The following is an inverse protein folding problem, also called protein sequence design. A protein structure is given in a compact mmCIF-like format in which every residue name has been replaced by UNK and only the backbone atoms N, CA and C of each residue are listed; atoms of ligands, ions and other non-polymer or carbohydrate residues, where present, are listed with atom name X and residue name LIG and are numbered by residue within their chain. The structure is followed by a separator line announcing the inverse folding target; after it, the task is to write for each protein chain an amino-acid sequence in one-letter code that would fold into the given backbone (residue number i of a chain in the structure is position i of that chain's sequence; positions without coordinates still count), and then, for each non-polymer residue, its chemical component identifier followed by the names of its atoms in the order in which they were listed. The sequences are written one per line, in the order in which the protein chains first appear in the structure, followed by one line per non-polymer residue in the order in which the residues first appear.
data_IF_014606804635
#
_entry.id   IF_014606804635
#
_cell.length_a   1.000
_cell.length_b   1.000
_cell.length_c   1.000
_cell.angle_alpha   90.00
_cell.angle_beta   90.00
_cell.angle_gamma   90.00
#
_symmetry.space_group_name_H-M   'P 1'
#
loop_
_entity.id
_entity.type
_entity.pdbx_description
1 polymer ?
#
# COMPACT_ATOMS: atom_id res chain seq x y z
N UNK A 1 -27.86 17.64 -7.37
CA UNK A 1 -26.59 16.79 -7.63
C UNK A 1 -26.81 16.33 -6.33
N UNK A 2 -26.63 15.50 -5.90
CA UNK A 2 -26.29 15.08 -4.30
C UNK A 2 -25.10 14.63 -4.46
N UNK A 3 -23.88 15.26 -4.09
CA UNK A 3 -22.83 15.22 -3.96
C UNK A 3 -22.40 14.25 -2.49
N UNK A 4 -22.87 13.03 -2.81
CA UNK A 4 -22.59 11.52 -1.79
C UNK A 4 -21.53 11.93 -1.13
N UNK A 5 -20.81 12.52 -0.22
CA UNK A 5 -19.86 12.46 0.64
C UNK A 5 -19.16 11.32 0.56
N UNK A 6 -18.28 10.64 -0.43
CA UNK A 6 -17.67 9.24 0.15
C UNK A 6 -16.87 9.55 0.82
N UNK A 7 -16.72 8.57 2.35
CA UNK A 7 -16.20 8.69 3.02
C UNK A 7 -14.95 7.56 2.91
N UNK A 8 -13.79 8.06 2.76
CA UNK A 8 -12.26 7.37 2.38
C UNK A 8 -11.81 7.43 3.73
N UNK A 9 -11.66 6.19 3.85
CA UNK A 9 -10.67 5.73 4.71
C UNK A 9 -9.05 5.85 4.88
N UNK A 10 -8.37 6.79 5.61
CA UNK A 10 -6.94 6.65 5.64
C UNK A 10 -6.27 5.58 6.72
N UNK A 11 -5.71 4.50 6.01
CA UNK A 11 -5.22 3.10 6.90
C UNK A 11 -4.19 3.74 7.70
N UNK A 12 -3.08 4.36 7.31
CA UNK A 12 -1.87 4.96 8.17
C UNK A 12 -2.70 5.62 9.69
N UNK A 13 -3.34 6.46 9.20
CA UNK A 13 -4.38 7.29 10.18
C UNK A 13 -4.93 5.76 11.45
N UNK A 14 -5.65 5.17 10.87
CA UNK A 14 -6.36 4.25 11.39
C UNK A 14 -5.47 3.27 12.32
N UNK A 15 -4.77 3.02 12.00
CA UNK A 15 -3.63 1.89 12.17
C UNK A 15 -3.15 2.70 13.32
N UNK A 16 -2.38 3.82 13.21
CA UNK A 16 -1.35 4.58 14.67
C UNK A 16 -2.14 4.91 15.86
N UNK A 17 -3.56 5.38 15.08
CA UNK A 17 -4.49 5.12 16.55
C UNK A 17 -4.72 4.11 16.75
N UNK A 18 -4.92 2.73 16.81
CA UNK A 18 -5.14 1.55 16.71
C UNK A 18 -7.05 1.42 16.69
N UNK A 19 -7.08 1.83 15.52
CA UNK A 19 -8.45 1.65 15.21
C UNK A 19 -8.65 0.30 14.15
N UNK A 20 -9.85 -0.07 14.19
CA UNK A 20 -10.07 -1.07 13.59
C UNK A 20 -10.78 -0.45 12.17
N UNK A 21 -10.18 -1.21 11.03
CA UNK A 21 -10.35 -0.20 9.46
C UNK A 21 -11.60 -0.79 8.99
N UNK A 22 -12.85 -0.06 8.69
CA UNK A 22 -14.06 -0.59 8.69
C UNK A 22 -13.83 -1.17 6.98
N UNK A 23 -14.75 -1.98 6.78
CA UNK A 23 -15.03 -2.53 5.32
C UNK A 23 -15.58 -1.77 4.45
N UNK A 24 -15.63 -2.01 2.99
CA UNK A 24 -16.79 -1.91 2.20
C UNK A 24 -16.63 -0.31 1.77
N UNK A 25 -15.57 0.09 2.45
CA UNK A 25 -14.83 2.11 2.06
C UNK A 25 -14.09 2.29 0.80
N UNK A 26 -14.05 3.16 0.77
CA UNK A 26 -12.60 3.42 -0.20
C UNK A 26 -11.51 3.43 0.66
N UNK A 27 -10.63 3.39 0.46
CA UNK A 27 -9.15 3.82 1.31
C UNK A 27 -8.53 4.69 0.81
N UNK A 28 -7.41 5.52 1.50
CA UNK A 28 -6.01 6.05 1.38
C UNK A 28 -5.02 4.97 1.77
N UNK A 29 -4.06 4.16 0.95
CA UNK A 29 -2.96 3.88 0.72
C UNK A 29 -1.71 4.33 1.07
N UNK A 30 -0.93 4.45 1.47
CA UNK A 30 0.43 4.98 1.73
C UNK A 30 1.41 3.97 0.45
N UNK A 31 2.49 4.99 -0.34
CA UNK A 31 3.33 3.80 -1.19
C UNK A 31 4.32 5.26 -1.82
N UNK A 32 5.41 4.95 -1.06
CA UNK A 32 6.72 5.74 -0.91
C UNK A 32 6.13 7.44 -0.78
N UNK A 33 5.83 7.32 0.35
CA UNK A 33 5.00 8.48 1.46
C UNK A 33 3.97 9.37 0.42
N UNK A 34 3.54 8.69 -0.39
CA UNK A 34 2.31 9.36 -1.38
C UNK A 34 1.24 8.61 -1.20
N UNK A 35 -0.06 8.99 -0.87
CA UNK A 35 -1.65 8.35 -0.67
C UNK A 35 -2.08 8.35 -1.93
N UNK A 36 -2.65 7.17 -2.33
CA UNK A 36 -3.38 6.82 -3.34
C UNK A 36 -4.75 6.30 -2.96
N UNK A 37 -6.30 6.73 -3.31
CA UNK A 37 -7.22 6.31 -3.42
C UNK A 37 -7.32 4.64 -4.17
N UNK A 38 -7.75 3.82 -3.77
CA UNK A 38 -8.49 2.88 -3.97
C UNK A 38 -9.89 2.31 -3.77
N UNK A 39 -10.43 1.81 -4.44
CA UNK A 39 -11.85 1.57 -4.59
C UNK A 39 -12.45 -0.32 -3.43
N UNK A 40 -10.93 -0.85 -3.44
CA UNK A 40 -11.15 -2.45 -2.74
C UNK A 40 -10.80 -2.38 -1.31
N UNK A 41 -10.81 -3.37 -1.07
CA UNK A 41 -10.18 -3.48 0.12
C UNK A 41 -8.82 -4.27 -0.24
N UNK A 42 -8.86 -4.92 -1.13
CA UNK A 42 -7.38 -5.55 -2.00
C UNK A 42 -6.95 -5.34 -2.81
N UNK A 43 -5.32 -5.45 -3.19
CA UNK A 43 -4.74 -5.24 -4.28
C UNK A 43 -3.52 -6.51 -4.13
N UNK A 44 -3.27 -6.64 -5.65
CA UNK A 44 -2.23 -7.52 -5.79
C UNK A 44 -0.74 -7.01 -5.65
N UNK A 45 0.57 -7.24 -5.19
CA UNK A 45 1.42 -6.55 -5.26
C UNK A 45 1.80 -5.97 -6.70
N UNK A 46 1.54 -6.23 -7.78
CA UNK A 46 1.61 -5.70 -8.94
C UNK A 46 0.25 -4.81 -9.15
N UNK A 47 -0.72 -4.94 -9.00
CA UNK A 47 -1.68 -3.67 -9.13
C UNK A 47 -0.98 -2.31 -7.89
N UNK A 48 -0.37 -2.61 -6.47
CA UNK A 48 0.28 -1.62 -6.04
C UNK A 48 1.22 -1.03 -6.76
N UNK A 49 2.03 -1.63 -7.50
CA UNK A 49 2.77 -1.23 -8.32
C UNK A 49 3.12 -0.01 -9.50
N UNK A 50 1.59 -0.90 -10.59
CA UNK A 50 0.97 -0.20 -11.46
C UNK A 50 0.68 1.51 -10.79
N UNK A 51 0.25 0.85 -9.81
CA UNK A 51 -1.17 2.29 -8.99
C UNK A 51 -0.22 3.59 -8.29
N UNK A 52 1.04 2.81 -7.99
CA UNK A 52 2.29 4.26 -7.75
C UNK A 52 3.15 4.56 -8.83
N UNK A 53 2.79 4.12 -10.19
CA UNK A 53 3.91 4.43 -11.05
C UNK A 53 4.90 3.67 -11.69
N UNK A 54 4.54 2.35 -11.18
CA UNK A 54 6.17 1.61 -11.45
C UNK A 54 6.01 0.61 -12.86
N UNK A 55 6.48 1.34 -13.66
CA UNK A 55 6.26 0.25 -14.67
C UNK A 55 7.64 0.16 -15.77
N UNK A 56 8.07 -0.67 -15.92
CA UNK A 56 7.56 -1.72 -15.58
C UNK A 56 7.40 -2.66 -14.36
N UNK A 57 6.11 -2.85 -13.92
CA UNK A 57 6.37 -3.17 -12.08
C UNK A 57 7.39 -4.54 -11.93
N UNK A 58 8.20 -5.30 -13.06
CA UNK A 58 8.97 -6.17 -12.45
C UNK A 58 10.50 -5.64 -12.19
N UNK A 59 10.72 -3.99 -12.74
CA UNK A 59 12.01 -4.04 -12.26
C UNK A 59 11.88 -3.19 -10.75
N UNK A 60 10.54 -3.27 -9.92
CA UNK A 60 10.23 -3.16 -8.82
C UNK A 60 10.30 -3.96 -7.41
N UNK A 61 10.91 -4.45 -6.52
CA UNK A 61 10.42 -4.82 -5.30
C UNK A 61 9.40 -4.19 -4.54
N UNK A 62 8.32 -4.44 -4.23
CA UNK A 62 7.52 -3.88 -2.93
C UNK A 62 7.51 -4.53 -1.98
N UNK A 63 6.98 -3.95 -0.55
CA UNK A 63 7.00 -4.40 0.43
C UNK A 63 6.21 -3.31 1.49
N UNK A 64 5.87 -4.18 2.18
CA UNK A 64 4.83 -3.83 3.28
C UNK A 64 5.63 -3.46 4.80
N UNK A 65 5.25 -2.61 5.69
CA UNK A 65 5.71 -1.97 6.47
C UNK A 65 4.91 -2.10 7.73
N UNK A 66 4.45 -2.80 8.46
CA UNK A 66 3.98 -2.91 10.03
C UNK A 66 3.97 -1.94 10.85
N UNK A 67 3.07 -1.78 11.90
CA UNK A 67 2.97 -1.46 12.56
C UNK A 67 3.97 -2.06 14.05
N UNK A 68 4.96 -1.31 14.34
CA UNK A 68 6.14 -1.79 15.29
C UNK A 68 7.93 -1.88 14.16
N UNK A 69 7.34 -1.67 12.99
CA UNK A 69 8.63 -1.72 11.89
C UNK A 69 9.26 -2.72 11.63
N UNK A 70 8.49 -4.10 11.60
CA UNK A 70 8.36 -5.24 10.95
C UNK A 70 8.12 -5.10 9.31
N UNK A 71 8.75 -5.40 8.27
CA UNK A 71 8.90 -4.74 6.93
C UNK A 71 8.92 -6.53 6.54
N UNK A 72 7.58 -6.87 5.38
CA UNK A 72 7.63 -8.10 4.38
C UNK A 72 7.72 -7.44 2.96
N UNK A 73 8.25 -8.63 2.57
CA UNK A 73 8.26 -8.12 0.78
C UNK A 73 6.97 -9.07 0.78
N UNK A 74 6.35 -8.53 -0.24
CA UNK A 74 5.00 -8.58 -1.22
C UNK A 74 5.29 -9.09 -2.51
N UNK A 75 4.94 -10.53 -2.89
CA UNK A 75 5.03 -10.84 -4.03
C UNK A 75 3.89 -9.95 -5.05
N UNK A 76 3.94 -10.32 -6.36
CA UNK A 76 3.74 -9.56 -7.68
C UNK A 76 2.41 -10.33 -7.38
N UNK A 77 1.78 -11.43 -7.26
CA UNK A 77 0.34 -12.35 -7.39
C UNK A 77 -0.21 -12.37 -5.85
N UNK A 78 0.54 -12.09 -5.28
CA UNK A 78 0.48 -12.17 -3.53
C UNK A 78 -0.56 -10.78 -3.26
N UNK A 79 -1.90 -11.45 -3.12
CA UNK A 79 -3.11 -10.42 -2.53
C UNK A 79 -2.63 -9.82 -1.04
N UNK A 80 -3.11 -8.28 -0.73
CA UNK A 80 -2.80 -7.54 0.58
C UNK A 80 -3.60 -6.99 0.35
N UNK A 81 -4.97 -7.32 1.81
CA UNK A 81 -5.76 -6.55 2.09
C UNK A 81 -5.32 -5.18 2.95
N UNK A 82 -6.19 -4.17 3.02
CA UNK A 82 -6.00 -2.99 3.23
C UNK A 82 -6.67 -3.03 4.85
N UNK A 83 -7.86 -3.84 5.08
CA UNK A 83 -8.54 -4.38 6.34
C UNK A 83 -7.92 -4.81 7.77
N UNK A 84 -6.69 -5.73 7.33
CA UNK A 84 -6.02 -6.55 7.60
C UNK A 84 -5.24 -5.46 9.04
N UNK A 85 -5.09 -5.83 10.10
CA UNK A 85 -4.32 -5.44 11.34
C UNK A 85 -2.54 -5.01 10.52
N UNK A 86 -2.26 -3.60 10.99
CA UNK A 86 -1.27 -3.12 11.31
C UNK A 86 -0.34 -3.14 9.72
N UNK A 87 -1.33 -3.06 8.37
CA UNK A 87 -0.73 -2.30 7.11
C UNK A 87 -0.53 -0.67 7.55
N UNK A 88 0.93 -0.10 7.79
CA UNK A 88 1.19 1.39 7.59
C UNK A 88 1.32 1.88 6.59
N UNK A 89 2.10 1.01 5.44
CA UNK A 89 2.56 1.87 4.17
C UNK A 89 3.54 0.50 3.41
N UNK A 90 3.36 1.05 2.38
CA UNK A 90 3.87 0.27 1.45
C UNK A 90 5.42 1.28 0.47
N UNK A 91 6.28 0.22 0.34
CA UNK A 91 7.43 0.76 -0.01
C UNK A 91 7.74 0.35 -1.35
N UNK A 92 8.66 0.85 -2.19
CA UNK A 92 9.37 0.53 -3.05
C UNK A 92 10.84 0.55 -3.36
N UNK A 93 11.37 -0.68 -3.94
CA UNK A 93 12.72 -0.54 -4.00
C UNK A 93 13.24 -0.79 -5.66
N UNK A 94 14.00 -0.07 -6.54
CA UNK A 94 14.32 -0.66 -7.59
C UNK A 94 14.64 -1.86 -7.39
N UNK A 95 14.76 -2.43 -8.61
CA UNK A 95 16.32 -4.33 -8.51
C UNK A 95 17.17 -3.98 -9.60
N UNK A 96 16.95 -2.59 -10.17
CA UNK A 96 18.18 -2.45 -10.91
C UNK A 96 19.40 -1.67 -10.35
N UNK A 97 19.23 -1.61 -9.05
CA UNK A 97 20.80 -1.04 -8.39
C UNK A 97 21.56 -1.56 -7.77
N UNK A 98 22.52 -2.12 -8.57
CA UNK A 98 23.53 -2.31 -8.30
C UNK A 98 24.34 -0.91 -7.46
N UNK A 99 24.11 -1.30 -6.15
CA UNK A 99 25.03 -0.49 -5.45
C UNK A 99 26.14 -1.19 -4.70
N UNK A 100 27.19 -0.90 -5.35
CA UNK A 100 28.65 -1.00 -4.78
C UNK A 100 29.46 -1.88 -5.50
N UNK A 101 30.40 -1.55 -6.75
CA UNK A 101 31.56 -1.94 -6.89
C UNK A 101 32.06 -0.85 -6.34
N UNK A 102 32.98 -0.60 -4.96
CA UNK A 102 34.14 -0.38 -4.40
C UNK A 102 34.88 -1.11 -4.10
#
# INVERSE_FOLDING_TARGET
MNIHEILIIDIELYVRENREIPRGHHYLIMVDRLKYKVEKECLTGHEILKLAGKTPPERFQLNQRYKGGKVTRIGYDQEVSFVEPGVEKFMTIPLDQTEGEK
#
